data_IF_667056168330
#
_entry.id   IF_667056168330
#
_cell.length_a   1.000
_cell.length_b   1.000
_cell.length_c   1.000
_cell.angle_alpha   90.00
_cell.angle_beta   90.00
_cell.angle_gamma   90.00
#
_symmetry.space_group_name_H-M   'P 1'
#
loop_
_entity.id
_entity.type
_entity.pdbx_description
1 polymer ?
#
# COMPACT_ATOMS: atom_id res chain seq x y z
N UNK A 1 14.50 -22.09 -2.09
CA UNK A 1 14.30 -21.18 -3.12
C UNK A 1 14.54 -19.42 -2.70
N UNK A 2 13.93 -19.15 -1.86
CA UNK A 2 13.84 -18.02 -1.29
C UNK A 2 14.93 -17.48 -0.18
N UNK A 3 15.29 -18.70 0.62
CA UNK A 3 16.52 -18.29 1.52
C UNK A 3 17.86 -18.33 0.51
N UNK A 4 17.69 -19.72 -0.66
CA UNK A 4 18.86 -19.73 -1.49
C UNK A 4 19.45 -18.41 -2.34
N UNK A 5 18.15 -17.47 -2.08
CA UNK A 5 18.09 -16.52 -2.90
C UNK A 5 18.96 -15.39 -2.13
N UNK A 6 18.14 -15.14 -1.11
CA UNK A 6 19.06 -14.12 0.13
C UNK A 6 20.32 -14.46 -0.06
N UNK A 7 20.69 -15.72 0.04
CA UNK A 7 22.38 -15.73 0.90
C UNK A 7 23.69 -15.89 -0.46
N UNK A 8 22.01 -15.52 -1.67
CA UNK A 8 23.54 -15.58 -3.24
C UNK A 8 23.29 -13.68 -3.15
N UNK A 9 22.51 -13.22 -2.51
CA UNK A 9 22.53 -12.00 -2.35
C UNK A 9 23.34 -11.05 -1.35
N UNK A 10 23.54 -11.81 -0.41
CA UNK A 10 24.72 -11.42 0.69
C UNK A 10 25.75 -11.72 0.60
N UNK A 11 26.13 -12.76 -0.64
CA UNK A 11 27.48 -13.06 -0.43
C UNK A 11 28.34 -12.29 -2.26
N UNK A 12 26.84 -11.30 -2.43
CA UNK A 12 27.76 -10.28 -3.64
C UNK A 12 27.66 -8.41 -3.09
N UNK A 13 27.18 -8.79 -2.06
CA UNK A 13 26.99 -7.50 -1.65
C UNK A 13 27.32 -7.20 0.24
N UNK A 14 27.71 -7.85 0.71
CA UNK A 14 28.33 -7.85 2.04
C UNK A 14 29.85 -7.25 2.74
N UNK A 15 29.86 -6.06 2.66
CA UNK A 15 31.23 -5.67 3.11
C UNK A 15 31.05 -5.59 4.81
N UNK A 16 31.81 -6.02 5.60
CA UNK A 16 32.52 -5.46 6.77
C UNK A 16 32.01 -5.96 8.00
N UNK A 17 30.66 -6.56 8.37
CA UNK A 17 30.24 -6.16 9.39
C UNK A 17 29.20 -7.87 10.02
N UNK A 18 29.62 -8.05 10.95
CA UNK A 18 28.88 -9.59 11.49
C UNK A 18 27.64 -8.95 12.36
N UNK A 19 26.57 -9.02 11.29
CA UNK A 19 24.77 -9.31 12.19
C UNK A 19 24.51 -10.15 12.77
N UNK A 20 23.92 -10.30 13.64
CA UNK A 20 23.76 -11.47 15.01
C UNK A 20 22.56 -12.04 14.13
N UNK A 21 22.71 -13.56 14.10
CA UNK A 21 21.75 -14.41 13.43
C UNK A 21 20.64 -14.47 13.98
N UNK A 22 19.86 -13.85 15.26
CA UNK A 22 19.06 -14.01 15.78
C UNK A 22 18.16 -12.93 14.73
N UNK A 23 19.09 -11.73 14.28
CA UNK A 23 18.01 -10.53 14.05
C UNK A 23 17.77 -10.78 12.10
N UNK A 24 18.91 -11.74 11.63
CA UNK A 24 18.82 -12.21 10.47
C UNK A 24 17.69 -12.88 10.15
N UNK A 25 17.30 -13.94 10.96
CA UNK A 25 16.35 -14.85 10.88
C UNK A 25 15.14 -13.94 11.40
N UNK A 26 15.03 -13.27 12.04
CA UNK A 26 13.54 -12.48 12.87
C UNK A 26 12.42 -11.96 11.80
N UNK A 27 13.32 -11.72 10.81
CA UNK A 27 12.59 -10.87 9.14
C UNK A 27 11.68 -11.92 8.90
N UNK A 28 12.40 -13.11 7.83
CA UNK A 28 11.89 -13.72 7.25
C UNK A 28 11.06 -14.64 8.28
N UNK A 29 10.83 -14.88 9.29
CA UNK A 29 10.46 -15.66 10.54
C UNK A 29 9.18 -14.71 10.74
N UNK A 30 9.15 -13.44 10.68
CA UNK A 30 8.10 -12.60 10.93
C UNK A 30 7.04 -13.00 9.83
N UNK A 31 8.07 -13.09 8.12
CA UNK A 31 6.97 -12.56 7.28
C UNK A 31 6.22 -14.30 7.13
N UNK A 32 7.10 -15.20 7.45
CA UNK A 32 6.76 -16.84 7.27
C UNK A 32 5.36 -16.68 8.61
N UNK A 33 5.37 -16.63 9.84
CA UNK A 33 4.78 -16.71 10.71
C UNK A 33 3.51 -15.58 10.43
N UNK A 34 3.66 -14.39 10.18
CA UNK A 34 2.50 -13.41 9.76
C UNK A 34 1.94 -14.10 8.92
N UNK A 35 2.44 -14.44 7.48
CA UNK A 35 1.60 -15.12 6.20
C UNK A 35 1.03 -16.53 6.29
N UNK A 36 1.53 -17.29 7.43
CA UNK A 36 1.04 -18.78 7.84
C UNK A 36 -0.47 -18.62 8.85
N UNK A 37 0.23 -17.36 9.71
CA UNK A 37 -1.00 -17.27 11.29
C UNK A 37 -2.86 -17.00 10.35
N UNK A 38 -2.93 -15.81 9.19
CA UNK A 38 -4.21 -15.87 8.79
C UNK A 38 -4.73 -17.24 8.43
N UNK A 39 -3.91 -17.67 7.42
CA UNK A 39 -4.72 -18.57 6.74
C UNK A 39 -5.13 -20.13 7.19
N UNK A 40 -3.74 -20.49 8.14
CA UNK A 40 -3.93 -21.71 8.79
C UNK A 40 -5.17 -21.84 9.96
N UNK A 41 -5.56 -20.39 10.66
CA UNK A 41 -6.33 -20.31 11.70
C UNK A 41 -7.95 -20.59 11.32
N UNK A 42 -8.55 -20.14 10.05
CA UNK A 42 -9.29 -20.19 9.48
C UNK A 42 -9.56 -21.56 8.72
N UNK A 43 -8.59 -22.13 8.37
CA UNK A 43 -9.00 -24.14 7.80
C UNK A 43 -8.86 -25.06 8.66
N UNK A 44 -8.00 -24.64 9.77
CA UNK A 44 -7.72 -26.12 10.68
C UNK A 44 -9.23 -26.31 11.20
N UNK A 45 -9.90 -24.91 11.64
CA UNK A 45 -11.00 -25.51 12.45
C UNK A 45 -12.36 -25.69 11.54
N UNK A 46 -12.46 -25.64 10.07
CA UNK A 46 -13.52 -26.59 9.34
C UNK A 46 -13.27 -27.56 7.95
N UNK A 47 -12.33 -27.72 7.60
CA UNK A 47 -11.96 -29.37 6.52
C UNK A 47 -10.93 -29.80 5.97
N UNK A 48 -10.90 -31.11 5.55
CA UNK A 48 -10.21 -31.90 5.30
C UNK A 48 -8.89 -31.88 4.20
N UNK A 49 -8.15 -31.41 4.29
CA UNK A 49 -7.10 -30.98 3.33
C UNK A 49 -7.44 -32.09 1.60
N UNK A 50 -7.79 -31.74 0.60
CA UNK A 50 -7.92 -32.31 -0.20
C UNK A 50 -6.84 -31.57 -1.09
N UNK A 51 -6.57 -32.47 -2.25
CA UNK A 51 -5.06 -32.03 -3.00
C UNK A 51 -5.07 -30.64 -3.91
N UNK A 52 -6.66 -30.16 -4.37
CA UNK A 52 -6.54 -29.51 -5.12
C UNK A 52 -6.89 -28.20 -4.16
N UNK A 53 -7.46 -28.07 -3.19
CA UNK A 53 -7.62 -27.46 -2.11
C UNK A 53 -6.19 -26.48 -1.18
N UNK A 54 -4.72 -27.43 -1.44
CA UNK A 54 -3.49 -27.82 -1.03
C UNK A 54 -2.92 -26.48 -1.90
N UNK A 55 -3.31 -26.80 -3.47
CA UNK A 55 -3.07 -26.47 -4.89
C UNK A 55 -3.04 -24.74 -4.59
N UNK A 56 -4.23 -24.50 -4.42
CA UNK A 56 -4.80 -23.05 -3.86
C UNK A 56 -4.50 -22.42 -2.94
N UNK A 57 -4.09 -23.36 -1.65
CA UNK A 57 -3.98 -22.51 -0.73
C UNK A 57 -2.15 -22.11 -0.36
N UNK A 58 -1.33 -23.05 -1.24
CA UNK A 58 0.13 -22.88 -1.11
C UNK A 58 -0.08 -21.63 -2.63
N UNK A 59 -0.70 -21.29 -3.45
CA UNK A 59 -0.70 -19.74 -4.33
C UNK A 59 -1.32 -19.39 -3.66
N UNK A 60 -1.99 -18.90 -2.94
CA UNK A 60 -2.97 -17.49 -1.91
C UNK A 60 -2.04 -17.37 -1.04
N UNK A 61 -0.88 -18.45 -0.50
CA UNK A 61 -0.30 -18.00 0.34
C UNK A 61 1.06 -17.61 0.04
N UNK A 62 1.83 -18.07 -1.14
CA UNK A 62 2.75 -17.58 -1.92
C UNK A 62 3.01 -16.19 -2.52
N UNK A 63 1.32 -15.84 -3.08
CA UNK A 63 0.21 -14.35 -3.07
C UNK A 63 0.55 -13.22 -1.78
N UNK A 64 0.54 -13.94 -0.39
CA UNK A 64 0.70 -12.89 0.28
C UNK A 64 1.79 -12.45 0.76
N UNK A 65 3.08 -13.58 0.69
CA UNK A 65 4.25 -13.47 0.81
C UNK A 65 5.07 -12.67 0.07
N UNK A 66 4.42 -12.39 -1.48
CA UNK A 66 4.69 -11.57 -2.25
C UNK A 66 5.02 -10.25 -2.20
N UNK A 67 3.38 -10.54 -1.61
CA UNK A 67 2.70 -8.83 -1.22
C UNK A 67 3.60 -8.19 -0.10
N UNK A 68 3.96 -9.25 1.24
CA UNK A 68 4.55 -8.61 2.17
C UNK A 68 5.85 -8.24 1.84
N UNK A 69 6.96 -8.84 1.44
CA UNK A 69 8.01 -8.53 0.27
C UNK A 69 7.90 -7.28 -0.46
N UNK A 70 6.73 -6.90 -0.94
CA UNK A 70 6.83 -5.81 -1.45
C UNK A 70 6.14 -4.24 -0.48
N UNK A 71 5.67 -5.08 0.65
CA UNK A 71 5.27 -3.96 2.01
C UNK A 71 6.40 -3.89 2.74
N UNK A 72 7.66 -4.54 2.64
CA UNK A 72 8.84 -4.45 3.52
C UNK A 72 9.80 -4.29 2.84
N UNK A 73 9.84 -3.79 1.70
CA UNK A 73 10.70 -3.88 0.78
C UNK A 73 11.89 -2.57 1.31
N UNK A 74 10.92 -1.10 1.47
CA UNK A 74 11.81 -0.30 2.70
C UNK A 74 12.79 -0.54 3.42
N UNK A 75 12.50 -1.66 4.58
CA UNK A 75 13.33 -1.97 5.78
C UNK A 75 14.12 -3.11 4.88
N UNK A 76 14.13 -3.99 4.16
CA UNK A 76 14.99 -4.68 3.48
C UNK A 76 16.16 -3.32 2.85
N UNK A 77 15.87 -2.56 2.00
CA UNK A 77 17.02 -1.50 1.54
C UNK A 77 17.93 -0.91 3.34
N UNK A 78 16.94 -0.23 3.78
CA UNK A 78 17.55 0.20 5.13
C UNK A 78 18.10 -0.84 5.75
N UNK A 79 18.38 -2.19 5.88
CA UNK A 79 18.96 -3.39 6.60
C UNK A 79 20.23 -3.39 6.04
N UNK A 80 20.26 -3.70 4.55
CA UNK A 80 21.45 -4.15 3.63
C UNK A 80 22.07 -3.07 3.20
N UNK A 81 21.70 -1.72 3.18
CA UNK A 81 22.50 -0.68 2.78
C UNK A 81 22.56 0.32 3.62
N UNK A 82 23.78 1.28 3.70
CA UNK A 82 23.96 1.97 4.47
C UNK A 82 23.97 3.07 4.23
N UNK A 83 22.98 3.65 3.10
CA UNK A 83 22.41 4.64 2.43
C UNK A 83 21.96 5.95 3.15
N UNK A 84 21.38 5.72 3.98
CA UNK A 84 20.82 6.27 5.39
C UNK A 84 21.22 6.30 6.25
N UNK A 85 21.13 7.78 7.20
CA UNK A 85 21.54 7.76 8.93
C UNK A 85 20.92 6.84 9.65
N UNK A 86 20.81 6.75 10.86
CA UNK A 86 19.99 5.81 11.75
C UNK A 86 19.14 7.06 12.32
N UNK A 87 19.05 8.22 12.51
CA UNK A 87 18.09 9.27 12.45
C UNK A 87 17.33 8.94 11.37
N UNK A 88 17.47 9.13 10.26
CA UNK A 88 16.57 9.18 9.32
C UNK A 88 15.86 7.69 8.98
N UNK A 89 16.73 6.69 9.24
CA UNK A 89 15.66 5.53 9.36
C UNK A 89 14.47 5.60 10.40
N UNK A 90 15.07 6.12 11.50
CA UNK A 90 14.05 5.84 12.71
C UNK A 90 12.97 6.63 12.83
N UNK A 91 13.30 7.77 11.73
CA UNK A 91 12.23 8.87 11.37
C UNK A 91 10.79 8.01 10.21
N UNK A 92 11.26 7.41 9.62
CA UNK A 92 11.30 6.83 8.77
C UNK A 92 10.11 5.56 8.90
N UNK A 93 10.92 5.17 9.73
CA UNK A 93 10.05 3.95 10.41
C UNK A 93 8.77 4.29 11.22
N UNK A 94 8.85 5.09 11.94
CA UNK A 94 8.36 6.18 12.61
C UNK A 94 7.40 6.49 11.69
N UNK A 95 7.14 6.98 10.75
CA UNK A 95 6.17 7.53 10.05
C UNK A 95 5.60 6.28 9.04
N UNK A 96 6.07 5.55 8.80
CA UNK A 96 5.80 4.50 7.68
C UNK A 96 4.71 3.59 9.07
N UNK A 97 5.41 3.06 9.86
CA UNK A 97 4.04 3.19 11.13
C UNK A 97 2.63 3.43 11.63
N UNK A 98 2.87 4.67 11.85
CA UNK A 98 1.88 5.94 12.01
C UNK A 98 1.19 5.35 10.64
N UNK A 99 1.55 5.82 9.37
CA UNK A 99 0.92 5.94 7.83
C UNK A 99 0.28 4.52 7.49
N UNK A 100 1.27 3.12 8.01
CA UNK A 100 0.18 1.72 7.62
C UNK A 100 -0.29 1.57 8.60
N UNK A 101 -0.86 2.13 9.89
CA UNK A 101 -1.73 2.33 10.45
C UNK A 101 -3.69 2.16 10.30
N UNK A 102 -3.29 3.14 9.19
CA UNK A 102 -4.40 3.75 8.56
C UNK A 102 -5.04 3.36 7.54
N UNK A 103 -3.67 2.09 6.88
CA UNK A 103 -4.08 1.71 5.79
C UNK A 103 -4.79 0.27 6.39
N UNK A 104 -4.13 -0.35 7.54
CA UNK A 104 -4.60 -1.07 7.96
C UNK A 104 -5.56 -1.55 8.96
N UNK A 105 -6.44 -0.37 9.11
CA UNK A 105 -7.55 -0.05 10.16
C UNK A 105 -8.53 0.24 8.86
N UNK A 106 -8.45 0.84 8.04
CA UNK A 106 -9.54 1.31 7.12
C UNK A 106 -9.32 0.52 5.69
N UNK A 107 -8.37 0.20 5.17
CA UNK A 107 -7.94 0.22 3.72
C UNK A 107 -8.01 -1.71 3.75
N UNK A 108 -7.50 -2.23 4.64
CA UNK A 108 -7.69 -3.61 4.84
C UNK A 108 -8.90 -4.51 4.92
N UNK A 109 -9.74 -4.27 6.18
CA UNK A 109 -11.20 -4.12 5.95
C UNK A 109 -12.13 -4.37 4.83
N UNK A 110 -11.80 -3.22 4.28
CA UNK A 110 -12.52 -2.78 2.55
C UNK A 110 -12.16 -3.51 2.11
N UNK A 111 -10.84 -4.22 1.95
CA UNK A 111 -10.06 -5.09 0.68
C UNK A 111 -10.88 -6.13 0.77
N UNK A 112 -10.91 -6.90 2.31
CA UNK A 112 -11.11 -7.81 1.92
C UNK A 112 -12.69 -8.37 2.15
N UNK A 113 -13.41 -7.41 2.46
CA UNK A 113 -15.16 -7.46 2.56
C UNK A 113 -15.47 -7.44 0.66
N UNK A 114 -14.39 -6.42 0.04
CA UNK A 114 -14.72 -6.34 -1.32
C UNK A 114 -14.31 -7.43 -2.10
N UNK A 115 -13.29 -7.83 -1.77
CA UNK A 115 -12.41 -9.19 -2.39
C UNK A 115 -14.62 -10.75 -2.20
N UNK A 116 -14.71 -10.80 -1.09
CA UNK A 116 -15.46 -11.60 -0.40
C UNK A 116 -16.85 -11.46 -1.29
N UNK A 117 -17.28 -10.16 -1.93
CA UNK A 117 -18.29 -9.69 -2.37
C UNK A 117 -18.00 -10.14 -4.22
N UNK A 118 -16.98 -9.83 -4.39
CA UNK A 118 -16.88 -9.88 -5.77
C UNK A 118 -16.31 -11.66 -6.48
N UNK A 119 -16.04 -12.26 -5.42
CA UNK A 119 -15.56 -13.45 -5.77
C UNK A 119 -17.39 -14.22 -5.23
N UNK A 120 -17.64 -13.97 -4.26
CA UNK A 120 -19.13 -14.75 -4.03
C UNK A 120 -20.02 -14.35 -5.56
N UNK A 121 -20.25 -12.84 -5.91
CA UNK A 121 -20.30 -12.40 -6.64
C UNK A 121 -20.61 -13.33 -8.33
N UNK A 122 -19.36 -13.36 -8.74
CA UNK A 122 -18.78 -14.00 -9.96
C UNK A 122 -18.56 -15.39 -9.83
N UNK A 123 -18.69 -16.06 -8.65
CA UNK A 123 -19.57 -17.32 -8.48
C UNK A 123 -20.52 -18.06 -8.86
N UNK A 124 -21.28 -17.05 -8.34
CA UNK A 124 -22.97 -17.20 -8.65
C UNK A 124 -23.09 -16.92 -9.89
N UNK A 125 -22.16 -15.70 -10.82
CA UNK A 125 -22.55 -16.02 -11.93
C UNK A 125 -22.24 -17.22 -12.95
N UNK A 126 -21.21 -17.61 -12.66
CA UNK A 126 -20.55 -19.22 -13.51
C UNK A 126 -21.71 -19.95 -13.32
N UNK A 127 -22.13 -20.22 -12.04
CA UNK A 127 -23.53 -21.11 -12.19
C UNK A 127 -24.70 -20.80 -13.03
N UNK A 128 -24.65 -19.40 -13.11
CA UNK A 128 -26.35 -19.13 -13.92
C UNK A 128 -26.60 -18.95 -15.38
N UNK A 129 -24.87 -19.80 -15.92
CA UNK A 129 -24.84 -19.04 -16.76
C UNK A 129 -25.53 -19.90 -18.49
N UNK A 130 -26.97 -19.07 -17.75
CA UNK A 130 -28.33 -19.76 -18.82
C UNK A 130 -29.39 -18.52 -18.66
N UNK A 131 -29.25 -17.35 -17.82
CA UNK A 131 -30.76 -16.68 -18.36
C UNK A 131 -30.54 -14.91 -18.36
N UNK A 132 -29.45 -14.32 -17.58
CA UNK A 132 -29.26 -12.65 -17.82
C UNK A 132 -28.35 -11.73 -17.93
N UNK A 133 -28.69 -11.18 -18.60
CA UNK A 133 -27.40 -10.06 -18.66
C UNK A 133 -27.50 -9.38 -17.88
N UNK A 134 -28.51 -9.03 -17.24
CA UNK A 134 -28.55 -7.73 -15.82
C UNK A 134 -27.39 -8.04 -14.81
N UNK A 135 -26.94 -9.36 -14.67
CA UNK A 135 -26.17 -9.78 -13.48
C UNK A 135 -24.85 -9.46 -13.95
N UNK A 136 -24.36 -9.37 -15.48
CA UNK A 136 -23.06 -8.53 -15.25
C UNK A 136 -22.97 -7.29 -14.83
N UNK A 137 -23.86 -6.46 -15.19
CA UNK A 137 -24.16 -5.10 -15.06
C UNK A 137 -23.87 -4.50 -13.70
N UNK A 138 -24.95 -5.45 -12.98
CA UNK A 138 -24.94 -5.05 -11.56
C UNK A 138 -23.36 -5.15 -10.98
N UNK A 139 -22.57 -6.12 -11.49
CA UNK A 139 -21.45 -6.29 -11.21
C UNK A 139 -20.29 -5.15 -11.04
N UNK A 140 -20.46 -4.59 -12.29
CA UNK A 140 -19.73 -3.43 -13.03
C UNK A 140 -20.07 -2.35 -12.19
N UNK A 141 -21.55 -2.00 -12.26
CA UNK A 141 -21.93 -0.92 -11.60
C UNK A 141 -21.11 -0.76 -10.01
N UNK A 142 -21.74 -1.92 -9.18
CA UNK A 142 -20.53 -1.85 -8.28
C UNK A 142 -19.53 -1.54 -8.02
N UNK A 143 -18.50 -2.16 -8.67
CA UNK A 143 -17.37 -2.12 -8.54
C UNK A 143 -16.82 -0.94 -9.32
N UNK A 144 -17.18 0.09 -9.99
CA UNK A 144 -17.34 1.00 -10.23
C UNK A 144 -17.98 2.40 -9.26
N UNK A 145 -18.67 1.81 -8.84
CA UNK A 145 -19.31 2.51 -7.27
C UNK A 145 -18.34 2.67 -6.14
N UNK A 146 -17.70 1.27 -5.97
CA UNK A 146 -16.63 0.93 -4.63
C UNK A 146 -15.16 1.63 -5.02
N UNK A 147 -15.15 1.95 -6.55
CA UNK A 147 -13.97 1.91 -6.40
C UNK A 147 -13.28 3.75 -6.78
N UNK A 148 -14.73 4.48 -7.44
CA UNK A 148 -15.33 6.40 -7.01
C UNK A 148 -14.74 6.37 -5.23
N UNK A 149 -15.94 5.46 -4.97
CA UNK A 149 -16.00 6.25 -3.15
C UNK A 149 -14.84 5.64 -2.39
N UNK A 150 -13.85 4.76 -2.52
CA UNK A 150 -12.33 4.34 -2.33
C UNK A 150 -11.42 5.38 -2.89
N UNK A 151 -11.38 6.13 -3.87
CA UNK A 151 -11.02 6.98 -4.52
C UNK A 151 -11.13 7.95 -3.82
N UNK A 152 -12.24 8.73 -3.40
CA UNK A 152 -12.58 9.81 -2.81
C UNK A 152 -12.34 10.20 -1.70
N UNK A 153 -12.25 8.80 -0.92
CA UNK A 153 -12.01 8.68 0.56
C UNK A 153 -10.15 8.52 0.91
N UNK A 154 -10.00 7.91 -0.17
CA UNK A 154 -8.00 8.17 -0.15
C UNK A 154 -8.12 9.55 -0.65
N UNK A 155 -8.58 10.34 -1.44
CA UNK A 155 -8.65 11.58 -1.69
C UNK A 155 -8.73 12.67 -0.69
N UNK A 156 -9.74 12.40 0.26
CA UNK A 156 -10.11 13.32 1.16
C UNK A 156 -9.32 13.21 2.16
N UNK A 157 -8.57 11.79 2.51
CA UNK A 157 -6.96 11.51 3.64
C UNK A 157 -5.66 12.40 2.85
N UNK A 158 -5.47 12.62 1.84
CA UNK A 158 -4.31 13.35 1.22
C UNK A 158 -5.13 14.81 1.41
N UNK A 159 -5.80 15.01 0.81
CA UNK A 159 -5.91 16.49 1.40
C UNK A 159 -6.17 17.50 2.66
N UNK A 160 -6.03 16.80 3.69
CA UNK A 160 -6.44 16.89 4.85
C UNK A 160 -5.26 16.36 5.42
N UNK A 161 -4.70 15.24 5.25
CA UNK A 161 -3.17 14.85 5.78
C UNK A 161 -2.11 15.20 5.49
N UNK A 162 -2.16 16.21 4.32
CA UNK A 162 -0.88 17.16 4.07
C UNK A 162 -0.89 17.67 4.81
N UNK A 163 -1.79 18.90 4.49
CA UNK A 163 -1.71 20.29 5.62
C UNK A 163 -1.53 19.69 7.53
N UNK A 164 -2.05 19.07 7.79
CA UNK A 164 -1.91 18.08 8.97
C UNK A 164 -0.88 17.62 9.47
N UNK A 165 -0.16 17.12 8.51
CA UNK A 165 1.22 16.27 8.94
C UNK A 165 1.57 16.99 9.32
N UNK A 166 2.63 18.01 9.93
CA UNK A 166 3.59 18.79 10.86
C UNK A 166 2.82 18.75 12.10
N UNK A 167 1.74 18.64 12.47
CA UNK A 167 0.51 18.62 13.68
C UNK A 167 0.87 17.24 14.25
N UNK A 168 0.16 16.31 13.51
CA UNK A 168 -0.03 14.89 13.45
C UNK A 168 1.82 14.23 13.91
N UNK A 169 2.75 14.75 13.40
CA UNK A 169 4.17 14.35 13.82
C UNK A 169 4.51 14.81 15.15
N UNK A 170 3.75 16.72 15.53
CA UNK A 170 4.27 17.11 16.49
C UNK A 170 3.55 16.76 17.87
N UNK A 171 2.51 15.94 17.32
CA UNK A 171 1.67 14.98 18.51
C UNK A 171 2.26 13.66 19.27
N UNK A 172 2.67 13.35 17.82
CA UNK A 172 3.45 11.83 18.19
C UNK A 172 4.35 11.63 18.29
N UNK A 173 5.60 12.56 18.08
CA UNK A 173 7.30 11.96 18.20
C UNK A 173 7.74 13.66 18.50
N UNK A 174 6.94 14.35 19.04
CA UNK A 174 7.39 15.77 19.32
C UNK A 174 8.32 16.20 18.67
N UNK A 175 9.65 17.46 18.96
CA UNK A 175 10.14 18.31 18.08
C UNK A 175 11.30 17.58 17.70
N UNK A 176 11.67 16.26 17.98
CA UNK A 176 12.55 15.39 17.55
C UNK A 176 12.08 14.72 16.24
N UNK A 177 11.03 14.20 15.96
CA UNK A 177 10.28 13.88 14.67
C UNK A 177 10.32 14.97 13.58
N UNK A 178 9.54 15.95 14.17
CA UNK A 178 9.27 17.43 13.43
C UNK A 178 10.52 17.86 12.68
N UNK A 179 11.60 18.48 13.53
CA UNK A 179 12.50 18.83 13.21
C UNK A 179 13.62 17.89 12.26
N UNK A 180 13.30 16.91 12.47
CA UNK A 180 14.11 15.54 11.43
C UNK A 180 13.28 15.17 10.11
N UNK A 181 12.14 16.29 10.01
CA UNK A 181 11.33 16.01 8.63
C UNK A 181 10.74 15.31 8.12
N UNK A 182 9.70 14.66 9.53
CA UNK A 182 8.71 13.33 9.32
C UNK A 182 7.62 14.05 9.53
N UNK A 183 7.38 15.31 9.50
CA UNK A 183 6.25 16.38 8.88
C UNK A 183 5.97 16.02 7.06
N UNK A 184 6.95 16.23 6.41
CA UNK A 184 7.23 15.85 4.60
C UNK A 184 7.08 14.63 4.16
N UNK A 185 7.62 13.78 4.97
CA UNK A 185 7.26 12.06 4.99
C UNK A 185 5.64 11.54 5.19
N UNK A 186 5.64 11.99 6.18
CA UNK A 186 4.10 12.01 6.58
C UNK A 186 3.25 12.82 5.42
N UNK A 187 3.65 13.55 5.08
CA UNK A 187 2.72 14.06 3.77
C UNK A 187 2.40 13.45 2.93
N UNK A 188 3.55 13.29 2.40
CA UNK A 188 3.83 11.95 1.02
C UNK A 188 3.41 11.05 1.30
N UNK A 189 3.06 10.06 2.39
CA UNK A 189 2.44 8.87 3.05
C UNK A 189 0.85 9.21 2.71
N UNK A 190 0.33 10.45 3.33
CA UNK A 190 -0.73 10.60 3.18
C UNK A 190 -1.27 10.43 1.45
N UNK A 191 -0.41 10.83 0.73
CA UNK A 191 -0.74 11.31 -0.72
C UNK A 191 -0.61 9.42 -1.29
N UNK A 192 0.35 8.66 -0.82
CA UNK A 192 0.72 7.21 -1.03
C UNK A 192 -0.77 6.42 -0.75
N UNK A 193 -1.54 6.80 1.22
CA UNK A 193 -2.88 5.88 1.06
C UNK A 193 -3.47 5.87 0.26
N UNK A 194 -3.94 7.29 -0.80
CA UNK A 194 -4.52 7.46 -1.57
C UNK A 194 -4.74 6.71 -3.20
N UNK A 195 -3.09 6.06 -3.16
CA UNK A 195 -2.73 5.54 -4.22
C UNK A 195 -3.05 3.67 -3.79
N UNK A 196 -2.97 3.39 -2.68
CA UNK A 196 -2.78 2.37 -2.15
C UNK A 196 -4.13 1.98 -2.15
N UNK A 197 -5.48 3.12 -1.68
CA UNK A 197 -6.82 2.74 -1.36
C UNK A 197 -7.16 1.94 -2.73
N UNK A 198 -6.86 2.92 -4.22
CA UNK A 198 -7.35 2.79 -5.84
C UNK A 198 -6.67 1.16 -5.80
N UNK A 199 -5.29 1.04 -5.95
CA UNK A 199 -4.56 -0.65 -5.69
C UNK A 199 -5.69 -1.41 -5.13
N UNK A 200 -5.65 -1.51 -3.89
CA UNK A 200 -6.44 -2.40 -2.81
C UNK A 200 -7.94 -3.00 -3.60
N UNK A 201 -8.57 -2.24 -3.66
CA UNK A 201 -10.18 -2.37 -4.87
C UNK A 201 -9.83 -2.89 -6.26
N UNK A 202 -8.74 -1.94 -6.97
CA UNK A 202 -8.53 -2.86 -8.42
C UNK A 202 -7.98 -4.61 -8.10
N UNK A 203 -6.85 -4.59 -7.41
CA UNK A 203 -6.43 -6.04 -6.90
C UNK A 203 -7.25 -6.97 -6.72
N UNK A 204 -8.29 -6.87 -5.75
CA UNK A 204 -9.19 -7.73 -4.92
C UNK A 204 -10.10 -7.90 -5.98
N UNK A 205 -10.55 -7.27 -6.73
CA UNK A 205 -11.43 -7.98 -8.00
C UNK A 205 -10.88 -8.54 -9.00
N UNK A 206 -9.49 -8.02 -9.33
CA UNK A 206 -8.71 -8.67 -10.53
C UNK A 206 -8.36 -9.86 -9.92
N UNK A 207 -8.22 -10.44 -8.55
CA UNK A 207 -8.03 -11.56 -8.01
C UNK A 207 -9.36 -12.46 -7.45
N UNK A 208 -9.95 -11.77 -7.50
CA UNK A 208 -11.89 -12.52 -7.16
C UNK A 208 -12.00 -12.92 -9.47
N UNK A 209 -11.54 -12.36 -9.93
CA UNK A 209 -12.08 -12.52 -11.88
C UNK A 209 -11.04 -13.76 -12.15
N UNK A 210 -9.66 -14.04 -11.81
CA UNK A 210 -8.68 -14.73 -11.97
C UNK A 210 -8.67 -15.89 -11.60
N UNK A 211 -8.56 -16.65 -13.11
CA UNK A 211 -8.36 -18.49 -12.45
C UNK A 211 -7.37 -18.79 -12.16
N UNK A 212 -6.84 -20.22 -11.68
CA UNK A 212 -5.04 -20.79 -11.30
C UNK A 212 -4.71 -20.05 -11.70
N UNK A 213 -4.16 -20.60 -13.48
CA UNK A 213 -3.25 -20.12 -14.09
C UNK A 213 -3.09 -18.62 -14.04
N UNK A 214 -4.05 -17.96 -14.21
CA UNK A 214 -3.83 -16.23 -13.75
C UNK A 214 -3.14 -16.04 -13.31
N UNK A 215 -3.71 -16.53 -11.66
CA UNK A 215 -3.32 -16.24 -10.40
C UNK A 215 -1.56 -16.50 -10.35
N UNK A 216 -0.98 -17.54 -10.81
CA UNK A 216 0.07 -17.80 -10.79
C UNK A 216 0.96 -16.90 -11.91
N UNK A 217 0.45 -16.39 -12.96
CA UNK A 217 1.14 -15.17 -13.35
C UNK A 217 1.08 -14.00 -12.99
N UNK A 218 0.42 -14.06 -12.49
CA UNK A 218 -0.03 -12.52 -11.32
C UNK A 218 0.89 -12.75 -10.36
N UNK A 219 1.13 -13.78 -9.53
CA UNK A 219 2.58 -14.00 -8.71
C UNK A 219 3.48 -13.98 -9.15
N UNK A 220 3.83 -14.03 -10.76
CA UNK A 220 5.14 -13.64 -11.42
C UNK A 220 5.32 -12.29 -11.45
N UNK A 221 4.32 -11.47 -11.85
CA UNK A 221 4.36 -10.38 -12.38
C UNK A 221 4.59 -9.50 -10.55
N UNK A 222 4.46 -9.72 -9.70
CA UNK A 222 4.98 -9.68 -8.28
C UNK A 222 5.97 -9.42 -7.90
N UNK A 223 6.39 -10.76 -8.18
CA UNK A 223 7.84 -10.96 -7.84
C UNK A 223 8.61 -10.03 -9.00
N UNK A 224 8.59 -10.10 -10.16
CA UNK A 224 9.10 -9.03 -10.91
C UNK A 224 9.17 -7.73 -10.50
N UNK A 225 7.95 -7.08 -10.33
CA UNK A 225 7.56 -5.96 -9.50
C UNK A 225 8.31 -5.76 -8.00
N UNK A 226 8.59 -6.73 -7.56
CA UNK A 226 9.43 -6.98 -5.66
C UNK A 226 10.69 -6.36 -6.08
N UNK A 227 11.52 -7.33 -7.17
CA UNK A 227 12.91 -6.47 -7.45
C UNK A 227 12.86 -5.51 -8.33
N UNK A 228 11.79 -5.45 -9.18
CA UNK A 228 12.14 -4.01 -9.42
C UNK A 228 11.56 -2.47 -8.35
N UNK A 229 10.91 -3.13 -7.25
CA UNK A 229 10.76 -2.19 -6.36
C UNK A 229 12.09 -2.35 -5.40
N UNK A 230 12.35 -3.14 -5.33
CA UNK A 230 14.15 -2.87 -4.36
C UNK A 230 15.11 -1.99 -5.13
N UNK A 231 15.44 -2.12 -6.21
CA UNK A 231 15.95 -1.73 -7.20
C UNK A 231 15.20 -0.16 -7.43
N UNK A 232 14.39 0.06 -7.23
CA UNK A 232 14.12 1.47 -7.37
C UNK A 232 14.19 2.31 -6.09
N UNK A 233 13.89 2.03 -5.59
CA UNK A 233 14.46 2.31 -3.96
C UNK A 233 15.12 2.81 -3.32
N UNK A 234 16.39 1.10 -3.79
CA UNK A 234 17.52 2.17 -3.60
C UNK A 234 18.12 3.30 -4.46
N UNK A 235 17.49 3.01 -5.61
CA UNK A 235 18.09 4.50 -6.77
C UNK A 235 17.40 5.97 -6.41
N UNK A 236 15.96 5.80 -5.97
CA UNK A 236 15.40 7.48 -5.46
C UNK A 236 15.99 7.55 -4.27
N UNK A 237 16.42 6.27 -3.30
CA UNK A 237 16.52 7.02 -1.82
C UNK A 237 17.81 7.51 -2.33
N UNK A 238 18.80 6.96 -2.82
CA UNK A 238 20.06 7.55 -2.74
C UNK A 238 20.19 9.22 -3.64
N UNK A 239 18.84 9.51 -4.18
CA UNK A 239 18.91 10.84 -4.62
C UNK A 239 17.61 11.59 -3.65
N UNK A 240 16.73 11.20 -2.57
CA UNK A 240 15.48 11.89 -2.63
C UNK A 240 15.61 11.43 -1.10
N UNK A 241 16.76 11.30 -0.47
CA UNK A 241 16.62 10.05 1.12
C UNK A 241 15.72 9.36 1.10
N UNK A 242 14.67 9.52 2.41
CA UNK A 242 13.92 8.55 2.92
C UNK A 242 12.30 8.59 2.39
N UNK A 243 12.43 9.95 1.14
CA UNK A 243 11.21 10.30 0.65
C UNK A 243 11.18 9.02 -0.53
N UNK A 244 12.72 9.49 -0.85
CA UNK A 244 12.81 7.73 -1.87
C UNK A 244 12.26 6.62 -1.95
N UNK A 245 11.98 6.18 -0.64
CA UNK A 245 11.02 5.22 -0.60
C UNK A 245 9.63 5.03 -0.86
N UNK A 246 8.99 6.36 -0.28
CA UNK A 246 8.17 6.67 -0.64
C UNK A 246 7.22 6.25 -1.54
N UNK A 247 8.23 7.43 -2.36
CA UNK A 247 7.84 7.70 -3.67
C UNK A 247 8.16 6.55 -4.96
N UNK A 248 8.91 5.40 -4.33
CA UNK A 248 9.17 4.45 -4.89
C UNK A 248 8.07 3.17 -5.12
N UNK A 249 7.96 3.32 -3.94
CA UNK A 249 5.96 2.48 -3.05
C UNK A 249 5.66 2.90 -3.92
N UNK A 250 5.03 4.76 -4.17
CA UNK A 250 3.70 4.93 -5.11
C UNK A 250 4.13 4.36 -6.85
N UNK A 251 5.46 4.44 -7.40
CA UNK A 251 6.18 4.04 -8.68
C UNK A 251 5.13 2.57 -8.69
N UNK A 252 5.70 1.83 -7.69
CA UNK A 252 5.16 0.28 -7.46
C UNK A 252 3.79 -0.49 -7.25
N UNK A 253 3.02 0.79 -6.89
CA UNK A 253 1.42 0.49 -6.66
C UNK A 253 0.58 1.42 -8.06
N UNK A 254 1.36 2.27 -8.78
CA UNK A 254 1.34 2.00 -10.41
C UNK A 254 0.93 1.24 -11.09
N UNK A 255 2.24 0.73 -11.22
CA UNK A 255 2.23 -0.23 -11.90
C UNK A 255 1.42 -1.54 -11.51
N UNK A 256 1.28 -1.72 -10.22
CA UNK A 256 0.16 -3.23 -10.15
C UNK A 256 -1.28 -2.78 -10.64
N UNK A 257 -1.43 -1.29 -9.97
CA UNK A 257 -2.82 -1.15 -11.11
C UNK A 257 -2.97 -0.93 -12.38
N UNK A 258 -1.84 -0.26 -12.74
CA UNK A 258 -2.49 -0.89 -14.10
C UNK A 258 -1.93 -2.34 -14.43
N UNK A 259 -1.64 -3.00 -14.64
CA UNK A 259 -1.77 -4.58 -14.51
C UNK A 259 -3.13 -5.05 -13.91
N UNK A 260 -3.47 -4.72 -12.67
CA UNK A 260 -4.60 -5.42 -11.52
C UNK A 260 -6.23 -4.32 -13.53
N UNK A 261 -5.68 -3.52 -13.80
CA UNK A 261 -6.61 -2.83 -14.64
C UNK A 261 -6.58 -3.20 -16.02
N UNK A 262 -5.79 -3.90 -16.38
CA UNK A 262 -5.87 -4.44 -17.88
C UNK A 262 -5.92 -5.89 -17.66
N UNK A 263 -6.08 -6.94 -16.85
CA UNK A 263 -6.86 -7.66 -16.86
C UNK A 263 -7.94 -7.53 -16.23
N UNK A 264 -8.82 -6.57 -15.70
CA UNK A 264 -10.11 -6.27 -15.26
C UNK A 264 -10.51 -5.69 -16.70
N UNK A 265 -9.84 -4.82 -17.84
CA UNK A 265 -10.52 -4.72 -18.93
C UNK A 265 -10.79 -5.89 -19.76
N UNK A 266 -10.03 -7.08 -20.18
CA UNK A 266 -9.78 -8.62 -20.48
C UNK A 266 -11.34 -9.15 -20.28
N UNK A 267 -11.23 -8.99 -18.94
CA UNK A 267 -12.05 -10.11 -18.37
C UNK A 267 -13.49 -9.43 -18.70
N UNK A 268 -13.59 -8.02 -18.63
CA UNK A 268 -14.90 -7.31 -18.77
C UNK A 268 -15.67 -6.77 -20.29
N UNK A 269 -14.38 -7.22 -21.08
CA UNK A 269 -14.56 -6.32 -22.83
C UNK A 269 -14.96 -5.17 -22.84
N UNK A 270 -16.13 -5.41 -23.66
CA UNK A 270 -16.20 -3.84 -24.05
C UNK A 270 -17.22 -3.03 -23.50
N UNK A 271 -17.53 -3.91 -22.28
CA UNK A 271 -18.27 -3.29 -20.83
C UNK A 271 -17.51 -2.75 -19.97
N UNK A 272 -16.32 -2.65 -20.00
CA UNK A 272 -15.06 -2.05 -19.31
C UNK A 272 -15.42 -0.98 -18.86
N UNK A 273 -15.59 -0.80 -17.59
CA UNK A 273 -15.74 0.64 -16.85
C UNK A 273 -14.51 2.01 -17.47
N UNK A 274 -14.82 2.82 -18.23
CA UNK A 274 -13.73 3.69 -18.53
C UNK A 274 -12.57 4.43 -17.19
N UNK A 275 -11.32 4.78 -17.60
CA UNK A 275 -10.71 4.92 -15.75
C UNK A 275 -11.30 6.43 -15.84
N UNK A 276 -12.45 7.23 -16.56
CA UNK A 276 -12.55 7.87 -16.03
C UNK A 276 -13.50 8.25 -15.47
N UNK A 277 -14.63 6.66 -14.69
CA UNK A 277 -15.24 6.35 -13.96
C UNK A 277 -14.19 5.87 -12.32
N UNK A 278 -13.49 6.40 -12.24
CA UNK A 278 -12.42 6.13 -11.17
C UNK A 278 -12.20 7.77 -10.56
N UNK A 279 -11.70 8.03 -11.73
CA UNK A 279 -11.30 9.80 -11.19
C UNK A 279 -13.01 10.64 -10.50
N UNK A 280 -13.13 11.24 -9.77
CA UNK A 280 -13.57 11.82 -8.69
C UNK A 280 -14.75 13.08 -10.19
N UNK A 281 -15.69 13.22 -9.71
CA UNK A 281 -16.69 14.34 -10.18
C UNK A 281 -15.44 15.46 -10.08
N UNK A 282 -16.09 16.18 -11.10
CA UNK A 282 -15.52 17.51 -11.45
C UNK A 282 -15.81 18.54 -10.40
N UNK A 283 -16.90 18.58 -9.45
CA UNK A 283 -17.17 18.99 -8.57
C UNK A 283 -16.84 18.75 -7.19
N UNK A 284 -16.70 17.46 -6.96
CA UNK A 284 -15.85 17.24 -6.06
C UNK A 284 -14.24 17.01 -5.90
N UNK A 285 -13.52 17.58 -7.27
CA UNK A 285 -11.82 18.02 -7.25
C UNK A 285 -12.14 18.84 -6.78
N UNK A 286 -12.62 19.84 -7.36
CA UNK A 286 -12.56 21.58 -7.36
C UNK A 286 -12.90 22.27 -5.75
N UNK A 287 -14.27 21.20 -5.44
CA UNK A 287 -14.12 21.03 -3.45
C UNK A 287 -12.93 20.68 -2.89
N UNK A 288 -12.35 19.58 -3.42
CA UNK A 288 -10.93 19.47 -2.69
C UNK A 288 -10.12 19.76 -2.61
N UNK A 289 -9.89 21.09 -4.10
CA UNK A 289 -8.66 21.92 -4.30
C UNK A 289 -8.94 22.92 -3.37
N UNK A 290 -10.25 23.51 -3.23
CA UNK A 290 -10.52 24.74 -2.06
C UNK A 290 -10.58 24.37 -0.57
N UNK A 291 -10.78 22.84 -0.17
CA UNK A 291 -10.37 22.68 0.87
C UNK A 291 -8.72 22.33 0.84
N UNK A 292 -8.61 22.42 0.44
CA UNK A 292 -6.83 22.37 0.69
C UNK A 292 -5.99 23.49 0.67
N UNK A 293 -6.57 24.41 -0.33
CA UNK A 293 -6.20 25.65 -0.20
C UNK A 293 -6.69 26.67 1.22
N UNK A 294 -7.73 26.09 1.62
CA UNK A 294 -8.15 26.63 2.72
C UNK A 294 -7.04 26.02 3.62
N UNK A 295 -7.13 24.64 3.60
CA UNK A 295 -6.25 24.17 5.04
C UNK A 295 -4.83 24.37 5.14
N UNK A 296 -4.47 24.81 3.75
CA UNK A 296 -3.08 25.06 3.24
C UNK A 296 -2.56 26.38 4.14
N UNK A 297 -3.75 27.51 3.71
CA UNK A 297 -3.68 28.74 4.38
C UNK A 297 -4.09 29.39 5.79
N UNK A 298 -4.93 28.41 6.43
CA UNK A 298 -5.03 28.07 7.61
C UNK A 298 -3.87 27.58 8.63
N UNK A 299 -2.55 26.83 8.20
CA UNK A 299 -1.47 26.34 8.53
C UNK A 299 -0.51 27.43 8.27
N UNK A 300 -0.80 28.12 6.94
CA UNK A 300 0.21 29.58 7.41
C UNK A 300 0.14 30.44 7.96
N UNK A 301 -1.50 31.45 8.54
CA UNK A 301 -1.90 31.95 9.22
C UNK A 301 -1.61 31.67 10.80
N UNK A 302 -1.77 30.19 10.52
CA UNK A 302 -1.13 29.56 12.26
C UNK A 302 -0.06 29.63 12.57
N UNK A 303 0.93 29.51 11.65
CA UNK A 303 2.26 29.27 11.41
C UNK A 303 3.07 31.04 11.57
N UNK A 304 1.94 31.87 10.73
CA UNK A 304 2.71 33.30 11.08
C UNK A 304 2.24 34.02 12.92
N UNK A 305 0.88 33.73 13.28
CA UNK A 305 0.64 33.59 14.63
C UNK A 305 1.97 33.26 15.51
N UNK A 306 2.13 32.06 15.67
CA UNK A 306 3.02 31.53 16.19
C UNK A 306 4.10 32.25 16.24
N UNK A 307 5.01 32.25 15.22
CA UNK A 307 6.63 33.50 15.19
C UNK A 307 5.91 34.82 15.71
N UNK A 308 5.06 35.06 15.23
CA UNK A 308 4.77 36.12 16.03
C UNK A 308 4.57 36.59 17.67
N UNK A 309 4.38 35.14 17.93
CA UNK A 309 4.44 34.65 19.46
C UNK A 309 5.66 34.64 20.01
N UNK A 310 6.68 33.52 19.28
CA UNK A 310 7.75 33.27 19.29
C UNK A 310 9.25 34.36 19.62
N UNK A 311 8.61 34.93 18.60
CA UNK A 311 9.39 36.64 18.91
C UNK A 311 9.13 37.35 20.11
N UNK A 312 8.18 37.07 20.20
CA UNK A 312 7.40 38.41 21.30
C UNK A 312 7.95 37.65 22.55
N UNK A 313 8.15 36.55 23.03
CA UNK A 313 8.00 35.47 23.91
C UNK A 313 9.77 35.81 24.03
N UNK A 314 10.60 35.93 22.81
CA UNK A 314 12.27 36.33 23.20
C UNK A 314 12.56 37.69 23.21
N UNK A 315 11.60 38.85 23.23
CA UNK A 315 12.15 40.18 23.01
C UNK A 315 11.71 40.66 25.09
N UNK A 316 11.03 39.41 25.48
CA UNK A 316 10.35 39.74 27.14
C UNK A 316 9.31 40.80 27.33
N UNK A 317 8.84 41.03 26.67
CA UNK A 317 6.94 41.21 26.59
C UNK A 317 6.18 40.49 27.17
#
# INVERSE_FOLDING_TARGET
>A
MLSTFCTLLWSTFSSGHDVPWVVFLSFPLSTVIESLAEPFAIISLRHGIDREALSTLCTLFGHSVLKQLLTDGSAYVMTFTEILSLKTQAVYDAVEKVGSLVARIVLAPMEEMCFAYFSNTIRQNSKVFSKSTDTGESLIYNFSTVLHATSVIGLVVSVFGVPYSPLAVSMYGGHLLYDSGGAILLSLYCVYLSIMAINGITECFAMASMNNAQVFSHGGFLLISAIAHLGLSFILCSYLNAAGFIVANCINMFFRIGYSWRHICSFLGNKSPSVTTVLPTFSTIVFLFFALMATLFTLLVSWSKFMKHSERARIGE
#
